data_IF_835015871248
#
_entry.id   IF_835015871248
#
_cell.length_a   1.000
_cell.length_b   1.000
_cell.length_c   1.000
_cell.angle_alpha   90.00
_cell.angle_beta   90.00
_cell.angle_gamma   90.00
#
_symmetry.space_group_name_H-M   'P 1'
#
loop_
_entity.id
_entity.type
_entity.pdbx_description
1 polymer ?
#
# COMPACT_ATOMS: atom_id res chain seq x y z
N UNK A 1 -12.84 -16.03 23.03
CA UNK A 1 -12.10 -15.56 22.15
C UNK A 1 -10.83 -15.51 23.22
N UNK A 2 -9.81 -16.23 22.55
CA UNK A 2 -8.19 -16.56 23.64
C UNK A 2 -7.94 -15.20 23.48
N UNK A 3 -6.56 -14.96 24.58
CA UNK A 3 -5.75 -13.53 23.68
C UNK A 3 -4.59 -13.98 22.32
N UNK A 4 -4.79 -14.84 21.46
CA UNK A 4 -4.34 -14.95 20.49
C UNK A 4 -4.94 -15.01 19.69
N UNK A 5 -6.09 -15.14 19.45
CA UNK A 5 -7.17 -15.14 18.50
C UNK A 5 -7.25 -13.15 18.30
N UNK A 6 -7.54 -12.70 19.67
CA UNK A 6 -7.48 -10.97 19.56
C UNK A 6 -6.14 -10.59 18.76
N UNK A 7 -5.04 -10.87 19.77
CA UNK A 7 -3.72 -10.59 18.65
C UNK A 7 -3.68 -10.90 17.18
N UNK A 8 -3.71 -12.06 16.76
CA UNK A 8 -4.46 -12.55 15.45
C UNK A 8 -4.63 -11.41 14.84
N UNK A 9 -5.99 -10.80 15.11
CA UNK A 9 -6.79 -10.06 14.63
C UNK A 9 -6.25 -8.81 14.25
N UNK A 10 -5.59 -8.25 15.64
CA UNK A 10 -4.97 -6.65 15.59
C UNK A 10 -3.85 -6.81 14.57
N UNK A 11 -3.11 -8.05 14.28
CA UNK A 11 -2.21 -8.16 12.85
C UNK A 11 -2.94 -7.87 12.00
N UNK A 12 -3.99 -8.94 11.80
CA UNK A 12 -4.72 -8.92 10.14
C UNK A 12 -5.38 -7.78 10.23
N UNK A 13 -5.97 -7.20 10.80
CA UNK A 13 -5.63 -5.87 10.25
C UNK A 13 -5.27 -4.39 10.17
N UNK A 14 -4.08 -4.82 10.86
CA UNK A 14 -2.98 -3.61 10.33
C UNK A 14 -2.29 -3.82 9.22
N UNK A 15 -2.28 -5.52 8.65
CA UNK A 15 -1.63 -5.87 7.84
C UNK A 15 -2.75 -5.58 6.14
N UNK A 16 -4.19 -5.12 7.01
CA UNK A 16 -5.40 -4.65 5.94
C UNK A 16 -5.16 -3.75 5.47
N UNK A 17 -4.75 -2.73 6.36
CA UNK A 17 -4.99 -1.31 6.49
C UNK A 17 -3.35 -0.81 5.33
N UNK A 18 -2.30 -1.59 6.06
CA UNK A 18 -0.99 -1.24 4.87
C UNK A 18 -1.80 -1.55 3.54
N UNK A 19 -2.17 -2.70 3.15
CA UNK A 19 -2.30 -2.68 2.19
C UNK A 19 -3.47 -1.85 1.26
N UNK A 20 -4.67 -1.77 2.00
CA UNK A 20 -5.05 -0.33 1.34
C UNK A 20 -4.11 1.00 0.90
N UNK A 21 -3.57 1.39 1.87
CA UNK A 21 -2.45 1.98 1.26
C UNK A 21 -1.57 2.12 0.25
N UNK A 22 -1.30 0.83 0.71
CA UNK A 22 -0.15 0.67 -0.91
C UNK A 22 -1.26 0.58 -2.51
N UNK A 23 -2.82 0.27 -2.33
CA UNK A 23 -3.80 0.34 -2.99
C UNK A 23 -3.69 1.97 -3.50
N UNK A 24 -4.56 2.69 -2.63
CA UNK A 24 -4.07 3.94 -2.55
C UNK A 24 -2.98 4.69 -3.23
N UNK A 25 -1.78 4.61 -2.28
CA UNK A 25 -0.46 5.06 -3.53
C UNK A 25 -0.79 4.54 -4.87
N UNK A 26 -1.17 3.36 -5.20
CA UNK A 26 -0.73 2.61 -6.58
C UNK A 26 -2.32 3.14 -7.47
N UNK A 27 -2.81 3.63 -6.79
CA UNK A 27 -4.15 4.71 -7.78
C UNK A 27 -4.34 5.73 -7.71
N UNK A 28 -4.12 6.44 -6.50
CA UNK A 28 -4.25 8.00 -6.71
C UNK A 28 -2.66 8.74 -6.62
N UNK A 29 -1.48 7.99 -6.27
CA UNK A 29 -0.44 8.63 -6.51
C UNK A 29 -0.08 8.86 -8.19
N UNK A 30 0.19 10.67 -8.15
CA UNK A 30 0.92 10.23 -9.59
C UNK A 30 1.87 10.98 -9.13
N UNK A 31 3.21 10.41 -10.71
CA UNK A 31 3.88 10.42 -10.60
C UNK A 31 4.39 11.93 -10.59
N UNK A 32 5.32 12.76 -9.95
CA UNK A 32 5.77 14.35 -9.65
C UNK A 32 6.41 14.58 -10.95
N UNK A 33 7.26 13.19 -11.58
CA UNK A 33 8.08 13.95 -13.17
C UNK A 33 7.25 13.76 -14.36
N UNK A 34 6.18 12.66 -14.51
CA UNK A 34 5.85 12.85 -15.18
C UNK A 34 4.11 13.23 -15.46
N UNK A 35 3.71 13.74 -14.12
CA UNK A 35 2.35 14.22 -13.93
C UNK A 35 1.39 12.81 -14.53
N UNK A 36 1.37 11.53 -14.59
CA UNK A 36 0.46 10.17 -14.96
C UNK A 36 0.83 9.74 -13.74
N UNK A 37 -0.77 9.29 -13.57
CA UNK A 37 -1.22 8.10 -12.80
C UNK A 37 0.10 6.68 -12.62
N UNK A 38 0.05 6.75 -11.45
CA UNK A 38 1.08 5.55 -11.47
C UNK A 38 1.00 4.11 -12.29
N UNK A 39 -0.14 3.77 -12.50
CA UNK A 39 -0.76 2.61 -13.58
C UNK A 39 -0.17 2.37 -15.03
N UNK A 40 0.03 3.75 -15.33
CA UNK A 40 0.37 4.15 -16.38
C UNK A 40 2.45 4.42 -16.62
N UNK A 41 2.57 4.99 -15.44
CA UNK A 41 3.81 5.38 -15.64
C UNK A 41 4.60 3.90 -15.68
N UNK A 42 5.43 3.63 -16.65
CA UNK A 42 6.45 2.64 -16.94
C UNK A 42 8.01 3.01 -16.15
N UNK A 43 8.00 4.37 -15.59
CA UNK A 43 9.18 4.37 -14.81
C UNK A 43 8.48 4.12 -13.00
N UNK A 44 9.08 2.78 -12.84
CA UNK A 44 9.13 2.43 -11.90
C UNK A 44 9.02 3.39 -10.39
N UNK A 45 8.53 3.57 -9.97
CA UNK A 45 8.85 4.70 -8.73
C UNK A 45 9.83 4.38 -7.71
N UNK A 46 10.56 5.00 -7.42
CA UNK A 46 11.12 4.69 -6.00
C UNK A 46 10.43 4.24 -4.96
N UNK A 47 9.21 4.45 -4.75
CA UNK A 47 8.50 4.32 -3.68
C UNK A 47 8.34 2.54 -3.62
N UNK A 48 7.81 2.28 -4.46
CA UNK A 48 7.64 0.87 -4.77
C UNK A 48 8.65 -0.49 -4.69
N UNK A 49 9.96 0.55 -5.03
CA UNK A 49 10.80 -0.36 -4.99
C UNK A 49 11.62 -0.54 -3.45
N UNK A 50 10.77 -0.11 -2.15
CA UNK A 50 11.12 0.02 -0.90
C UNK A 50 10.21 -0.70 -0.29
N UNK A 51 8.93 -0.79 -0.50
CA UNK A 51 8.00 -1.34 0.40
C UNK A 51 7.51 -2.71 -0.77
#
# INVERSE_FOLDING_TARGET
MSQSQILLWCVALVALEIQHLKWIVWEHWECRRCKVRHRECGHGSRLMTYF
#
